data_IF_731801494163
#
_entry.id   IF_731801494163
#
_cell.length_a   1.000
_cell.length_b   1.000
_cell.length_c   1.000
_cell.angle_alpha   90.00
_cell.angle_beta   90.00
_cell.angle_gamma   90.00
#
_symmetry.space_group_name_H-M   'P 1'
#
loop_
_entity.id
_entity.type
_entity.pdbx_description
1 polymer ?
#
# COMPACT_ATOMS: atom_id res chain seq x y z
N UNK A 1 3.82 54.77 63.58
CA UNK A 1 4.00 53.06 62.89
C UNK A 1 3.28 53.32 61.22
N UNK A 2 4.68 53.30 60.62
CA UNK A 2 4.08 52.92 58.96
C UNK A 2 4.09 51.90 58.72
N UNK A 3 3.39 51.16 58.22
CA UNK A 3 3.71 49.38 57.75
C UNK A 3 4.24 49.95 55.94
N UNK A 4 5.07 49.14 55.51
CA UNK A 4 5.65 49.06 54.46
C UNK A 4 5.26 48.32 53.65
N UNK A 5 4.29 48.19 53.10
CA UNK A 5 3.80 47.13 51.54
C UNK A 5 4.86 46.74 51.12
N UNK A 6 5.58 45.67 50.66
CA UNK A 6 6.39 45.42 49.76
C UNK A 6 5.86 45.10 48.38
N UNK A 7 6.15 45.07 47.42
CA UNK A 7 5.50 45.06 46.38
C UNK A 7 6.14 43.73 45.58
N UNK A 8 5.39 42.52 45.52
CA UNK A 8 6.04 41.36 44.90
C UNK A 8 6.02 41.53 43.11
N UNK A 9 6.94 41.87 42.39
CA UNK A 9 7.35 41.54 40.92
C UNK A 9 7.68 40.06 40.93
N UNK A 10 7.10 39.66 39.93
CA UNK A 10 6.63 38.46 39.61
C UNK A 10 7.57 38.48 38.16
N UNK A 11 8.48 38.30 37.66
CA UNK A 11 9.66 38.62 36.46
C UNK A 11 9.02 36.95 35.83
N UNK A 12 7.84 37.41 34.91
CA UNK A 12 7.76 36.40 33.90
C UNK A 12 8.67 36.19 32.65
N UNK A 13 9.49 35.22 32.76
CA UNK A 13 10.60 35.49 31.89
C UNK A 13 11.97 34.25 31.70
N UNK A 14 11.17 32.72 31.81
CA UNK A 14 12.17 31.70 30.94
C UNK A 14 10.89 30.87 30.32
N UNK A 15 9.95 31.12 30.25
CA UNK A 15 8.67 29.85 30.02
C UNK A 15 8.82 30.07 28.75
N UNK A 16 8.79 31.47 28.15
CA UNK A 16 8.23 31.76 26.81
C UNK A 16 9.25 31.01 25.73
N UNK A 17 10.81 31.08 26.19
CA UNK A 17 11.77 30.71 25.22
C UNK A 17 11.81 29.23 25.19
N UNK A 18 11.58 28.48 25.78
CA UNK A 18 11.04 26.77 26.03
C UNK A 18 11.00 26.43 24.85
N UNK A 19 9.23 26.97 24.92
CA UNK A 19 7.87 26.84 23.81
C UNK A 19 8.80 26.78 22.59
N UNK A 20 9.46 28.13 22.05
CA UNK A 20 9.69 28.62 20.73
C UNK A 20 11.39 27.69 20.48
N UNK A 21 12.01 27.52 21.00
CA UNK A 21 13.03 26.10 20.82
C UNK A 21 12.85 24.86 20.71
N UNK A 22 11.08 24.44 21.19
CA UNK A 22 11.02 23.06 20.32
C UNK A 22 10.08 22.75 19.33
N UNK A 23 9.59 23.99 18.64
CA UNK A 23 9.19 24.57 17.51
C UNK A 23 10.15 24.29 16.76
N UNK A 24 11.60 24.95 16.78
CA UNK A 24 12.62 24.74 16.22
C UNK A 24 13.70 23.58 16.01
N UNK A 25 13.32 22.63 17.05
CA UNK A 25 14.02 21.67 17.14
C UNK A 25 13.24 20.21 16.95
N UNK A 26 11.81 20.29 16.73
CA UNK A 26 11.16 19.05 16.69
C UNK A 26 11.83 19.17 15.17
N UNK A 27 12.69 17.41 14.90
CA UNK A 27 12.57 16.99 13.80
C UNK A 27 11.30 16.77 13.16
N UNK A 28 10.89 17.30 11.61
CA UNK A 28 10.08 16.91 11.07
C UNK A 28 9.95 15.52 11.15
N UNK A 29 9.43 14.85 11.85
CA UNK A 29 9.16 13.60 12.04
C UNK A 29 8.09 13.17 11.46
N UNK A 30 8.34 13.43 9.71
CA UNK A 30 7.55 12.77 8.22
C UNK A 30 5.58 13.38 9.22
N UNK A 31 5.30 14.45 8.89
CA UNK A 31 3.88 14.44 8.66
C UNK A 31 3.90 14.23 7.17
N UNK A 32 3.37 13.80 6.46
CA UNK A 32 3.13 13.31 5.28
C UNK A 32 2.69 14.34 4.59
N UNK A 33 2.93 14.86 3.55
CA UNK A 33 2.29 15.81 2.81
C UNK A 33 1.89 15.61 1.89
N UNK A 34 0.13 16.49 1.32
CA UNK A 34 -0.64 16.19 0.56
C UNK A 34 -1.09 17.05 -0.32
N UNK A 35 -1.17 16.95 -1.54
CA UNK A 35 -1.18 18.18 -2.76
C UNK A 35 -2.52 17.43 -3.52
N UNK A 36 -3.52 18.35 -3.94
CA UNK A 36 -4.51 17.69 -4.37
C UNK A 36 -5.03 19.05 -5.41
N UNK A 37 -5.38 18.46 -6.28
CA UNK A 37 -5.76 19.43 -7.62
C UNK A 37 -6.68 18.99 -8.01
N UNK A 38 -7.61 19.85 -8.79
CA UNK A 38 -9.09 19.38 -9.47
C UNK A 38 -8.46 20.11 -10.75
N UNK A 39 -8.93 19.88 -12.05
CA UNK A 39 -9.27 20.50 -13.32
C UNK A 39 -10.78 20.73 -13.28
N UNK A 40 -10.94 21.99 -13.99
CA UNK A 40 -12.61 22.91 -13.84
C UNK A 40 -13.14 21.41 -15.16
N UNK A 41 -14.45 21.14 -14.86
CA UNK A 41 -15.07 20.31 -14.88
C UNK A 41 -15.49 20.82 -16.73
N UNK A 42 -14.88 19.84 -17.59
CA UNK A 42 -15.03 19.75 -19.04
C UNK A 42 -16.94 19.84 -19.37
N UNK A 43 -16.96 20.43 -19.84
CA UNK A 43 -18.52 21.33 -20.52
C UNK A 43 -19.16 19.63 -20.98
N UNK A 44 -20.57 19.71 -20.54
CA UNK A 44 -21.28 18.55 -20.95
C UNK A 44 -21.61 18.73 -22.23
N UNK A 45 -21.32 17.69 -23.29
CA UNK A 45 -21.81 17.56 -24.15
C UNK A 45 -23.41 16.79 -24.33
N UNK A 46 -24.24 17.32 -24.57
CA UNK A 46 -25.64 16.83 -24.76
C UNK A 46 -25.59 16.24 -26.21
N UNK A 47 -25.53 15.01 -26.35
CA UNK A 47 -25.36 13.69 -27.45
C UNK A 47 -27.00 13.48 -27.20
N UNK A 48 -27.58 14.15 -28.10
CA UNK A 48 -29.47 13.83 -27.89
C UNK A 48 -29.17 11.85 -28.95
N UNK A 49 -29.82 11.21 -28.47
CA UNK A 49 -29.75 9.96 -29.07
C UNK A 49 -31.16 10.15 -29.74
N UNK A 50 -30.54 9.96 -30.64
CA UNK A 50 -31.58 9.04 -32.17
C UNK A 50 -32.22 7.93 -31.70
N UNK A 51 -32.99 7.19 -31.07
CA UNK A 51 -33.39 5.77 -30.93
C UNK A 51 -33.50 5.28 -32.80
N UNK A 52 -32.72 4.39 -33.18
CA UNK A 52 -32.95 4.03 -34.30
C UNK A 52 -33.45 2.10 -34.07
N UNK A 53 -34.79 1.56 -34.36
CA UNK A 53 -35.20 0.16 -34.15
C UNK A 53 -34.50 -0.54 -34.71
N UNK A 54 -33.38 -1.08 -34.15
CA UNK A 54 -32.79 -2.23 -35.12
C UNK A 54 -33.02 -3.34 -34.26
N UNK A 55 -33.14 -4.87 -35.13
CA UNK A 55 -32.87 -6.40 -34.65
C UNK A 55 -32.32 -6.28 -33.78
N UNK A 56 -32.49 -6.94 -32.67
CA UNK A 56 -31.31 -7.74 -31.48
C UNK A 56 -31.02 -8.62 -31.94
N UNK A 57 -29.39 -8.25 -33.02
CA UNK A 57 -28.88 -9.35 -33.03
C UNK A 57 -27.85 -9.61 -31.32
N UNK A 58 -28.04 -11.15 -31.11
CA UNK A 58 -27.51 -11.53 -30.54
C UNK A 58 -25.79 -11.69 -30.06
N UNK A 59 -25.57 -10.05 -29.17
CA UNK A 59 -24.22 -10.27 -28.96
C UNK A 59 -23.32 -11.64 -29.25
N UNK A 60 -22.39 -12.13 -30.43
CA UNK A 60 -21.71 -12.88 -30.45
C UNK A 60 -20.40 -12.41 -29.90
N UNK A 61 -20.15 -13.07 -28.30
CA UNK A 61 -19.14 -12.41 -27.53
C UNK A 61 -17.81 -13.18 -27.98
N UNK A 62 -17.34 -11.79 -27.96
CA UNK A 62 -15.59 -12.70 -28.63
C UNK A 62 -15.11 -12.45 -27.43
N UNK A 63 -14.11 -13.18 -26.99
CA UNK A 63 -12.87 -13.46 -25.91
C UNK A 63 -12.19 -12.17 -25.87
N UNK A 64 -11.89 -11.87 -25.00
CA UNK A 64 -10.63 -10.86 -24.79
C UNK A 64 -9.39 -11.11 -25.38
N UNK A 65 -9.20 -9.87 -26.58
CA UNK A 65 -8.16 -10.29 -27.84
C UNK A 65 -6.52 -9.50 -27.12
N UNK A 66 -6.44 -8.46 -26.51
CA UNK A 66 -5.41 -7.15 -26.53
C UNK A 66 -5.40 -7.44 -25.14
N UNK A 67 -3.68 -7.44 -25.15
CA UNK A 67 -3.66 -7.56 -23.56
C UNK A 67 -3.14 -5.84 -23.36
N UNK A 68 -3.86 -5.91 -22.06
CA UNK A 68 -3.92 -4.37 -21.10
C UNK A 68 -1.97 -4.55 -20.56
N UNK A 69 -1.99 -3.93 -21.23
CA UNK A 69 0.05 -4.11 -20.51
C UNK A 69 0.28 -2.72 -19.50
N UNK A 70 -0.80 -1.57 -19.34
CA UNK A 70 -0.61 -0.23 -18.06
C UNK A 70 -0.19 -1.06 -16.91
N UNK A 71 -0.90 -1.87 -15.99
CA UNK A 71 -0.79 -2.64 -15.30
C UNK A 71 0.17 -3.11 -14.44
N UNK A 72 1.71 -2.75 -15.10
CA UNK A 72 2.76 -3.16 -14.98
C UNK A 72 3.81 -2.72 -15.74
N UNK A 73 5.20 -2.73 -15.36
CA UNK A 73 6.24 -2.28 -16.36
C UNK A 73 6.08 -3.51 -17.49
N UNK A 74 7.25 -3.14 -18.64
CA UNK A 74 6.95 -3.67 -19.33
C UNK A 74 7.89 -5.50 -19.04
N UNK A 75 8.96 -5.23 -18.28
CA UNK A 75 9.76 -5.99 -17.70
C UNK A 75 9.14 -6.73 -16.70
N UNK A 76 7.51 -6.35 -15.99
CA UNK A 76 6.88 -7.21 -15.48
C UNK A 76 7.57 -6.78 -13.48
N UNK A 77 8.46 -6.37 -13.30
CA UNK A 77 9.31 -6.21 -11.66
C UNK A 77 8.24 -5.60 -11.01
N UNK A 78 7.61 -4.42 -11.41
CA UNK A 78 6.92 -2.93 -11.19
C UNK A 78 5.14 -3.32 -11.30
N UNK A 79 4.17 -3.36 -10.44
CA UNK A 79 4.24 -2.96 -8.87
C UNK A 79 5.02 -4.63 -8.48
N UNK A 80 6.17 -4.20 -7.70
CA UNK A 80 6.86 -4.90 -6.90
C UNK A 80 6.40 -5.53 -5.72
N UNK A 81 6.76 -6.04 -5.17
CA UNK A 81 5.74 -7.06 -3.63
C UNK A 81 5.20 -5.99 -2.67
N UNK A 82 6.24 -5.06 -2.21
CA UNK A 82 6.09 -3.49 -1.81
C UNK A 82 5.12 -3.23 -2.22
N UNK A 83 4.95 -2.26 -3.49
CA UNK A 83 4.35 -1.82 -4.14
C UNK A 83 3.00 -2.13 -3.93
N UNK A 84 2.90 -3.65 -4.47
CA UNK A 84 1.64 -4.05 -5.20
C UNK A 84 0.99 -4.55 -3.17
N UNK A 85 1.80 -4.55 -2.36
CA UNK A 85 1.10 -4.45 -1.37
C UNK A 85 0.48 -3.24 -0.38
N UNK A 86 1.03 -2.27 -0.64
CA UNK A 86 0.25 -1.13 -0.52
C UNK A 86 -1.55 -0.75 -1.50
N UNK A 87 -1.01 -1.23 -3.06
CA UNK A 87 -1.97 -1.47 -3.75
C UNK A 87 -3.48 -2.34 -2.88
N UNK A 88 -2.93 -3.36 -2.93
CA UNK A 88 -3.99 -4.08 -2.50
C UNK A 88 -4.30 -4.28 -0.36
N UNK A 89 -3.70 -3.45 -0.04
CA UNK A 89 -4.25 -3.27 1.13
C UNK A 89 -4.96 -1.57 1.04
N UNK A 90 -4.92 -1.22 0.02
CA UNK A 90 -5.86 0.24 -0.35
C UNK A 90 -7.00 -0.20 -1.22
N UNK A 91 -7.03 -1.21 -1.80
CA UNK A 91 -8.18 -1.56 -2.49
C UNK A 91 -9.25 -2.42 -1.64
N UNK A 92 -8.35 -2.93 -0.60
CA UNK A 92 -9.51 -3.52 0.78
C UNK A 92 -9.96 -2.57 1.59
N UNK A 93 -8.74 -1.40 2.30
CA UNK A 93 -9.67 -0.50 2.40
C UNK A 93 -10.93 0.08 2.19
N UNK A 94 -11.05 0.59 0.83
CA UNK A 94 -11.80 1.10 0.21
C UNK A 94 -12.68 0.30 -0.39
N UNK A 95 -12.80 -1.31 -0.09
CA UNK A 95 -13.92 -2.05 -0.28
C UNK A 95 -14.33 -2.14 1.12
N UNK A 96 -13.99 -2.39 2.19
CA UNK A 96 -14.84 -2.22 3.99
C UNK A 96 -13.38 -0.86 4.56
N UNK A 97 -13.94 -0.20 4.59
CA UNK A 97 -13.54 0.85 5.68
C UNK A 97 -13.50 0.49 7.09
N UNK A 98 -14.57 0.10 7.52
CA UNK A 98 -14.68 -0.33 8.90
C UNK A 98 -13.95 -1.21 9.51
N UNK A 99 -13.37 -2.16 8.47
CA UNK A 99 -12.66 -3.10 8.65
C UNK A 99 -11.18 -2.47 8.97
N UNK A 100 -10.98 -1.85 7.92
CA UNK A 100 -9.68 -1.10 7.59
C UNK A 100 -9.27 -0.66 8.91
N UNK A 101 -9.69 0.00 9.48
CA UNK A 101 -10.02 1.21 10.60
C UNK A 101 -9.86 0.27 12.02
N UNK A 102 -10.16 -0.78 12.16
CA UNK A 102 -10.19 -1.81 13.11
C UNK A 102 -8.74 -2.52 13.00
N UNK A 103 -8.22 -2.88 12.10
CA UNK A 103 -7.36 -3.19 11.43
C UNK A 103 -6.03 -2.28 11.60
N UNK A 104 -5.73 -1.15 11.62
CA UNK A 104 -5.14 0.08 11.76
C UNK A 104 -4.46 0.11 13.05
N UNK A 105 -6.06 0.42 13.40
CA UNK A 105 -6.40 0.47 15.43
C UNK A 105 -4.91 -0.55 16.17
N UNK A 106 -5.57 -1.76 15.19
CA UNK A 106 -4.76 -3.08 15.94
C UNK A 106 -3.78 -3.66 15.60
N UNK A 107 -2.88 -3.25 14.74
CA UNK A 107 -1.92 -3.31 13.88
C UNK A 107 -0.56 -3.63 14.91
N UNK A 108 -0.26 -4.95 14.85
CA UNK A 108 1.32 -5.57 15.52
C UNK A 108 2.45 -4.89 14.84
N UNK A 109 2.89 -3.75 14.62
CA UNK A 109 3.64 -3.27 14.17
C UNK A 109 4.64 -2.18 15.02
N UNK A 110 6.00 -2.37 15.40
CA UNK A 110 6.70 -1.69 16.40
C UNK A 110 6.77 -0.24 15.74
N UNK A 111 6.94 -0.04 14.59
CA UNK A 111 7.09 1.36 14.09
C UNK A 111 5.65 2.25 14.45
N UNK A 112 4.70 1.23 14.03
CA UNK A 112 3.21 1.84 14.15
C UNK A 112 2.96 2.11 15.55
N UNK A 113 3.40 1.57 16.55
CA UNK A 113 2.81 1.38 18.03
C UNK A 113 3.18 2.79 18.13
N UNK A 114 4.81 2.81 18.20
CA UNK A 114 5.86 4.42 18.87
C UNK A 114 5.34 5.59 17.97
N UNK A 115 4.80 5.45 16.70
CA UNK A 115 4.20 6.51 16.24
C UNK A 115 2.79 6.78 17.12
N UNK A 116 1.93 5.93 17.16
CA UNK A 116 0.44 6.02 18.00
C UNK A 116 1.38 6.70 19.48
N UNK A 117 2.34 6.23 20.08
CA UNK A 117 2.52 7.04 21.19
C UNK A 117 2.76 8.17 20.74
N UNK A 118 3.94 8.39 19.88
CA UNK A 118 4.02 9.71 20.05
C UNK A 118 3.38 11.02 19.56
N UNK A 119 2.29 10.61 18.71
CA UNK A 119 1.46 11.45 18.02
C UNK A 119 0.15 11.44 18.92
N UNK A 120 0.24 10.88 19.93
CA UNK A 120 -0.87 10.04 21.15
C UNK A 120 -2.34 9.73 19.95
N UNK A 121 -2.00 9.17 19.15
CA UNK A 121 -3.50 8.76 18.31
C UNK A 121 -4.73 8.28 19.18
N UNK A 122 -5.72 8.73 18.79
CA UNK A 122 -6.90 8.34 19.67
C UNK A 122 -7.75 7.51 18.64
N UNK A 123 -7.16 5.74 18.68
CA UNK A 123 -7.55 4.98 18.20
C UNK A 123 -9.22 4.79 17.76
N UNK A 124 -10.09 4.71 19.09
CA UNK A 124 -11.38 5.07 19.17
C UNK A 124 -12.20 5.54 18.20
N UNK A 125 -11.55 7.09 17.95
CA UNK A 125 -11.87 7.99 17.02
C UNK A 125 -11.28 7.37 15.67
N UNK A 126 -10.42 6.97 15.29
CA UNK A 126 -9.49 6.45 14.19
C UNK A 126 -10.75 6.00 13.38
N UNK A 127 -11.25 4.70 14.06
CA UNK A 127 -11.85 3.59 14.05
C UNK A 127 -13.44 3.50 13.85
N UNK A 128 -13.56 4.96 14.45
CA UNK A 128 -15.23 5.64 14.48
C UNK A 128 -15.21 6.53 13.40
N UNK A 129 -14.31 7.36 12.71
CA UNK A 129 -14.20 7.83 11.25
C UNK A 129 -13.54 7.06 10.49
N UNK A 130 -12.89 5.69 10.17
CA UNK A 130 -12.84 5.20 9.05
C UNK A 130 -14.82 4.20 9.23
N UNK A 131 -15.66 3.86 9.87
CA UNK A 131 -16.79 3.17 10.14
C UNK A 131 -17.96 4.28 9.37
N UNK A 132 -17.54 6.00 9.41
CA UNK A 132 -18.21 6.86 8.61
C UNK A 132 -17.86 6.84 7.22
N UNK A 133 -17.28 6.00 6.57
CA UNK A 133 -16.66 6.36 5.47
C UNK A 133 -17.59 5.04 4.40
N UNK A 134 -17.82 5.57 3.23
CA UNK A 134 -18.34 4.82 2.55
C UNK A 134 -17.71 3.96 1.82
N UNK A 135 -17.79 3.13 1.83
CA UNK A 135 -16.97 1.85 0.41
C UNK A 135 -16.93 2.47 -1.01
N UNK A 136 -15.81 2.67 -1.31
CA UNK A 136 -15.12 3.31 -2.72
C UNK A 136 -14.79 2.53 -3.26
N UNK A 137 -14.71 2.60 -5.39
CA UNK A 137 -14.32 1.47 -5.96
C UNK A 137 -13.08 1.66 -6.03
N UNK A 138 -12.40 0.08 -6.11
CA UNK A 138 -10.40 0.00 -6.50
C UNK A 138 -9.92 0.66 -7.08
N UNK A 139 -8.61 0.91 -7.59
CA UNK A 139 -7.97 1.48 -8.00
C UNK A 139 -6.90 0.81 -9.04
N UNK A 140 -6.76 0.73 -10.30
CA UNK A 140 -5.81 -0.19 -11.17
C UNK A 140 -4.53 0.79 -11.36
N UNK A 141 -3.37 -0.25 -10.93
CA UNK A 141 -1.87 0.88 -10.95
C UNK A 141 -2.24 1.14 -13.03
N UNK A 142 -1.54 2.10 -12.62
CA UNK A 142 -0.79 2.81 -14.12
C UNK A 142 0.51 2.67 -13.94
N UNK A 143 1.17 2.19 -15.18
CA UNK A 143 2.71 2.36 -14.84
C UNK A 143 3.54 3.90 -15.47
N UNK A 144 2.83 4.49 -15.98
CA UNK A 144 2.69 5.95 -16.31
C UNK A 144 2.39 6.79 -14.38
N UNK A 145 1.81 6.16 -13.84
CA UNK A 145 1.59 7.07 -12.36
C UNK A 145 2.73 6.29 -11.93
N UNK A 146 3.51 5.44 -11.78
CA UNK A 146 4.21 4.81 -10.96
C UNK A 146 5.50 5.22 -11.36
N UNK A 147 6.01 5.78 -12.60
CA UNK A 147 6.93 6.33 -13.46
C UNK A 147 7.00 7.73 -12.53
N UNK A 148 6.14 8.44 -12.60
CA UNK A 148 5.79 9.60 -12.08
C UNK A 148 6.03 9.70 -10.44
N UNK A 149 5.47 8.50 -10.03
CA UNK A 149 5.09 8.93 -8.52
C UNK A 149 7.12 8.58 -7.59
N UNK A 150 7.57 7.34 -8.20
CA UNK A 150 9.10 6.85 -8.48
C UNK A 150 10.48 8.05 -8.97
N UNK A 151 9.67 8.71 -9.90
CA UNK A 151 10.77 10.03 -10.44
C UNK A 151 10.69 10.98 -9.10
N UNK A 152 9.14 11.16 -8.48
CA UNK A 152 9.00 11.66 -7.43
C UNK A 152 9.75 11.43 -6.33
N UNK A 153 9.81 10.31 -5.89
CA UNK A 153 10.58 9.78 -4.57
C UNK A 153 12.09 10.00 -5.22
N UNK A 154 12.74 9.64 -6.45
CA UNK A 154 13.85 9.63 -6.67
C UNK A 154 14.82 11.28 -6.46
N UNK A 155 13.48 12.34 -6.73
CA UNK A 155 13.46 13.51 -6.30
C UNK A 155 13.58 14.06 -4.59
N UNK A 156 12.89 13.32 -4.19
CA UNK A 156 12.85 13.70 -2.42
C UNK A 156 14.55 13.00 -1.71
N UNK A 157 14.78 11.56 -2.55
CA UNK A 157 16.42 11.35 -2.15
C UNK A 157 17.41 12.03 -2.58
N UNK A 158 17.14 12.59 -3.68
CA UNK A 158 17.96 13.88 -4.28
C UNK A 158 18.57 15.13 -3.35
N UNK A 159 17.24 15.52 -2.85
CA UNK A 159 17.05 16.60 -1.98
C UNK A 159 17.07 16.42 -0.35
N UNK A 160 17.10 14.82 -0.10
CA UNK A 160 17.45 14.32 1.44
C UNK A 160 16.21 15.07 2.04
N UNK A 161 15.28 15.41 1.57
CA UNK A 161 13.78 15.80 1.94
C UNK A 161 12.70 15.64 1.78
N UNK A 162 11.55 15.72 1.83
CA UNK A 162 10.37 15.97 2.20
C UNK A 162 9.22 17.26 1.24
N UNK A 163 8.62 16.98 -0.12
CA UNK A 163 7.97 17.91 -0.37
C UNK A 163 7.04 17.62 -1.61
N UNK A 164 6.18 18.09 -1.85
CA UNK A 164 5.38 18.02 -3.35
C UNK A 164 5.70 18.77 -5.00
N UNK A 165 6.96 19.48 -4.79
CA UNK A 165 7.58 20.48 -5.67
C UNK A 165 7.46 19.27 -6.92
N UNK A 166 6.60 19.97 -8.40
CA UNK A 166 6.33 18.98 -9.27
C UNK A 166 5.68 17.73 -9.32
N UNK A 167 5.30 16.91 -8.33
CA UNK A 167 4.65 15.91 -8.29
C UNK A 167 3.63 15.72 -9.34
N UNK A 168 2.84 16.74 -9.08
CA UNK A 168 1.37 16.65 -9.88
C UNK A 168 1.90 16.39 -11.44
N UNK A 169 2.84 17.36 -11.46
CA UNK A 169 3.37 17.57 -13.25
C UNK A 169 4.22 16.72 -13.47
N UNK A 170 4.40 16.24 -13.14
CA UNK A 170 5.43 14.52 -13.51
C UNK A 170 4.35 13.39 -13.71
N UNK A 171 3.29 13.73 -13.38
CA UNK A 171 2.59 12.73 -14.21
C UNK A 171 1.59 13.01 -15.71
N UNK A 172 1.54 14.13 -16.18
CA UNK A 172 1.58 14.56 -17.16
C UNK A 172 3.02 14.65 -17.62
N UNK A 173 3.90 14.63 -17.46
CA UNK A 173 5.07 14.34 -17.88
C UNK A 173 5.12 12.90 -18.46
N UNK A 174 4.52 12.19 -17.60
CA UNK A 174 4.90 10.53 -17.58
C UNK A 174 4.01 9.70 -18.84
N UNK A 175 2.73 11.24 -19.51
CA UNK A 175 1.96 10.91 -20.25
C UNK A 175 0.95 10.14 -19.83
N UNK A 176 0.22 10.28 -18.81
CA UNK A 176 -1.11 10.29 -17.96
C UNK A 176 -2.32 11.77 -18.07
N UNK A 177 -3.13 11.46 -18.59
CA UNK A 177 -4.00 12.51 -18.77
C UNK A 177 -5.31 12.46 -17.82
N UNK A 178 -5.25 13.08 -16.94
CA UNK A 178 -6.44 13.19 -15.94
C UNK A 178 -7.38 14.52 -15.62
N UNK A 179 -8.26 13.90 -15.25
CA UNK A 179 -9.83 15.41 -14.51
C UNK A 179 -9.83 15.53 -13.43
N UNK A 180 -8.95 14.77 -12.41
CA UNK A 180 -8.82 14.79 -10.63
C UNK A 180 -7.25 14.11 -10.49
N UNK A 181 -6.07 14.68 -9.76
CA UNK A 181 -5.15 13.78 -9.72
C UNK A 181 -4.71 14.49 -8.38
N UNK A 182 -4.28 13.59 -7.11
CA UNK A 182 -3.82 13.98 -5.89
C UNK A 182 -2.44 13.44 -5.91
N UNK A 183 -1.31 13.60 -5.10
CA UNK A 183 -0.54 13.06 -4.79
C UNK A 183 0.19 13.23 -2.95
N UNK A 184 0.50 11.87 -2.86
CA UNK A 184 0.97 11.44 -1.41
C UNK A 184 2.46 11.12 -1.48
N UNK A 185 3.27 11.50 -0.23
CA UNK A 185 4.50 11.36 -0.13
C UNK A 185 4.53 11.17 1.51
N UNK A 186 5.81 9.91 1.43
CA UNK A 186 6.17 10.11 2.42
C UNK A 186 7.81 9.15 2.70
N UNK A 187 8.56 10.24 3.13
CA UNK A 187 10.21 10.08 3.04
C UNK A 187 10.38 8.88 4.54
N UNK A 188 11.17 8.42 5.43
CA UNK A 188 11.34 8.05 6.47
C UNK A 188 10.92 7.29 6.97
N UNK A 189 10.22 5.96 5.88
CA UNK A 189 9.19 4.78 6.23
C UNK A 189 10.05 3.89 6.68
N UNK A 190 9.69 3.28 7.28
CA UNK A 190 10.92 2.28 8.18
C UNK A 190 9.93 0.72 7.09
N UNK A 191 9.05 0.19 6.87
CA UNK A 191 8.53 -0.72 5.97
C UNK A 191 7.48 -0.08 5.64
N UNK A 192 6.83 -1.15 4.39
CA UNK A 192 6.14 -0.85 3.70
C UNK A 192 4.47 -1.12 4.41
N UNK A 193 4.23 -1.47 5.88
CA UNK A 193 3.24 -1.40 6.52
C UNK A 193 3.21 -0.07 6.92
N UNK A 194 4.37 0.38 7.58
CA UNK A 194 4.26 1.85 8.16
C UNK A 194 3.94 3.02 7.35
N UNK A 195 4.42 2.69 6.25
CA UNK A 195 4.17 3.50 5.38
C UNK A 195 3.00 4.24 4.81
N UNK A 196 2.07 2.83 4.59
CA UNK A 196 0.98 2.32 4.61
C UNK A 196 0.20 2.81 5.72
N UNK A 197 0.40 2.35 7.02
CA UNK A 197 -0.67 3.10 8.02
C UNK A 197 -0.43 4.86 7.99
N UNK A 198 1.13 4.90 7.93
CA UNK A 198 1.45 6.52 8.02
C UNK A 198 0.45 7.54 7.10
N UNK A 199 0.02 6.96 5.92
CA UNK A 199 -1.13 7.61 4.78
C UNK A 199 -2.19 7.49 5.31
N UNK A 200 -3.25 6.27 6.07
CA UNK A 200 -3.78 5.93 6.27
C UNK A 200 -4.69 6.51 7.88
N UNK A 201 -3.45 6.47 8.68
CA UNK A 201 -3.63 7.05 9.96
C UNK A 201 -3.86 8.52 10.12
N UNK A 202 -2.75 9.06 9.06
CA UNK A 202 -2.60 10.46 9.03
C UNK A 202 -2.09 10.79 10.41
N UNK A 203 -1.45 10.11 10.62
CA UNK A 203 -0.40 11.01 12.28
C UNK A 203 -0.18 12.14 12.44
N UNK A 204 -0.44 13.21 13.07
CA UNK A 204 -0.05 14.70 12.97
C UNK A 204 -0.29 15.08 14.66
N UNK A 205 -0.23 16.22 14.49
CA UNK A 205 -0.22 17.49 15.49
C UNK A 205 -2.03 17.97 16.14
N UNK A 206 -2.68 17.39 15.11
CA UNK A 206 -4.15 17.60 15.31
C UNK A 206 -4.43 16.75 17.14
N UNK A 207 -5.86 17.14 16.72
CA UNK A 207 -6.88 16.71 18.41
C UNK A 207 -6.24 15.21 18.91
N UNK A 208 -6.52 14.60 18.00
CA UNK A 208 -6.90 13.29 17.72
C UNK A 208 -5.08 12.79 17.83
N UNK A 209 -4.21 13.39 17.61
CA UNK A 209 -3.04 12.23 16.74
C UNK A 209 -2.84 12.33 15.33
N UNK A 210 -3.94 13.03 14.88
CA UNK A 210 -3.71 13.36 13.27
C UNK A 210 -3.43 14.65 12.42
N UNK A 211 -3.36 14.66 11.23
CA UNK A 211 -3.46 15.59 10.70
C UNK A 211 -4.82 15.84 10.97
N UNK A 212 -5.52 17.55 10.60
CA UNK A 212 -6.61 17.71 10.39
C UNK A 212 -6.45 19.45 9.27
N UNK A 213 -7.09 18.76 8.31
CA UNK A 213 -7.62 17.55 7.89
C UNK A 213 -6.52 16.21 7.00
N UNK A 214 -7.29 15.15 7.48
CA UNK A 214 -6.12 14.04 7.23
C UNK A 214 -5.99 13.78 5.64
N UNK A 215 -5.14 14.47 4.78
CA UNK A 215 -4.99 14.50 3.55
C UNK A 215 -4.63 13.34 2.75
N UNK A 216 -4.09 12.64 3.18
CA UNK A 216 -3.20 12.02 2.79
C UNK A 216 -4.44 10.31 2.56
N UNK A 217 -4.81 10.62 3.91
CA UNK A 217 -5.97 9.48 4.04
C UNK A 217 -7.34 9.69 2.83
N UNK A 218 -7.01 11.07 2.63
CA UNK A 218 -8.81 11.43 1.88
C UNK A 218 -8.41 10.67 0.81
N UNK A 219 -6.98 11.18 0.41
CA UNK A 219 -5.81 10.39 -0.90
C UNK A 219 -6.65 9.42 -1.48
N UNK A 220 -5.88 8.15 -0.71
CA UNK A 220 -5.61 7.20 -0.45
C UNK A 220 -6.75 6.48 -0.22
N UNK A 221 -8.04 6.69 -0.18
CA UNK A 221 -9.42 6.24 0.26
C UNK A 221 -10.36 6.53 -0.40
N UNK A 222 -9.91 7.48 -1.28
CA UNK A 222 -10.51 8.45 -2.47
C UNK A 222 -11.25 8.87 -1.84
N UNK A 223 -11.59 9.73 -1.00
CA UNK A 223 -12.56 10.37 -0.21
C UNK A 223 -12.52 11.87 -1.09
N UNK A 224 -11.46 12.24 -1.60
CA UNK A 224 -11.48 13.96 -1.59
C UNK A 224 -11.48 13.90 -3.12
N UNK A 225 -11.66 12.79 -4.03
CA UNK A 225 -11.98 12.42 -5.52
C UNK A 225 -12.87 11.09 -5.73
N UNK A 226 -12.37 10.93 -6.78
CA UNK A 226 -12.86 9.73 -7.86
C UNK A 226 -11.52 9.09 -8.33
N UNK A 227 -10.67 8.62 -7.53
CA UNK A 227 -9.41 7.97 -7.99
C UNK A 227 -9.35 6.71 -8.19
N UNK A 228 -9.93 6.42 -10.18
CA UNK A 228 -9.80 5.09 -10.21
C UNK A 228 -8.38 4.64 -11.15
N UNK A 229 -7.54 5.40 -11.19
CA UNK A 229 -6.27 4.59 -11.55
C UNK A 229 -5.05 5.32 -10.11
N UNK A 230 -4.29 4.64 -9.68
CA UNK A 230 -3.01 4.70 -9.04
C UNK A 230 -1.63 4.28 -9.43
N UNK A 231 -0.53 4.68 -8.94
CA UNK A 231 0.62 4.62 -9.18
C UNK A 231 1.48 4.68 -7.89
N UNK A 232 2.10 3.88 -7.26
CA UNK A 232 2.44 3.92 -6.25
C UNK A 232 4.08 3.19 -6.34
N UNK A 233 5.35 4.20 -5.34
CA UNK A 233 6.61 3.76 -5.69
C UNK A 233 7.29 3.17 -4.25
N UNK A 234 7.44 2.48 -4.09
CA UNK A 234 8.31 2.40 -2.57
C UNK A 234 10.00 2.39 -3.20
N UNK A 235 10.77 3.19 -2.96
CA UNK A 235 11.76 3.23 -3.33
C UNK A 235 12.77 3.48 -2.01
N UNK A 236 13.84 2.22 -1.84
CA UNK A 236 14.48 2.19 -1.01
C UNK A 236 15.49 3.16 -1.04
N UNK A 237 16.06 3.39 0.10
CA UNK A 237 17.63 4.63 0.63
C UNK A 237 17.97 4.22 1.66
N UNK A 238 19.23 3.30 1.08
CA UNK A 238 20.00 2.55 2.22
C UNK A 238 21.28 3.12 2.27
N UNK A 239 21.35 4.61 2.19
CA UNK A 239 23.07 5.27 1.76
C UNK A 239 22.68 6.20 3.32
N UNK A 240 23.42 6.44 4.56
CA UNK A 240 23.48 6.31 5.63
C UNK A 240 23.78 7.86 6.02
N UNK A 241 24.10 8.32 4.57
CA UNK A 241 24.62 9.89 4.44
C UNK A 241 23.28 10.78 4.37
N UNK A 242 22.27 10.00 3.87
CA UNK A 242 20.90 10.71 3.93
C UNK A 242 19.93 10.45 5.36
N UNK A 243 18.90 11.25 5.18
CA UNK A 243 17.88 11.40 6.53
C UNK A 243 16.80 10.47 5.97
N UNK A 244 16.16 10.58 4.38
CA UNK A 244 15.06 10.00 3.82
C UNK A 244 14.71 8.76 3.91
N UNK A 245 15.50 7.66 4.24
CA UNK A 245 15.66 6.61 4.18
C UNK A 245 15.14 5.95 5.64
N UNK A 246 14.51 4.76 5.62
CA UNK A 246 15.17 3.42 4.97
C UNK A 246 14.13 3.49 3.28
N UNK A 247 13.22 3.95 3.68
CA UNK A 247 12.22 4.01 2.61
C UNK A 247 11.33 5.11 1.83
N UNK A 248 11.37 5.51 0.60
CA UNK A 248 10.95 6.79 -0.01
C UNK A 248 9.85 6.42 -0.63
N UNK A 249 8.52 6.75 0.17
CA UNK A 249 7.18 6.14 -0.77
C UNK A 249 6.36 7.81 -1.08
N UNK A 250 6.21 7.41 -2.61
CA UNK A 250 5.43 8.96 -3.73
C UNK A 250 4.11 7.59 -3.92
N UNK A 251 3.39 8.38 -3.58
CA UNK A 251 1.63 7.65 -4.32
C UNK A 251 1.01 9.46 -5.79
N UNK A 252 0.57 8.59 -6.69
CA UNK A 252 -0.38 9.52 -7.27
C UNK A 252 -1.32 8.61 -7.56
N UNK A 253 -2.25 9.43 -7.26
CA UNK A 253 -4.09 8.91 -7.50
C UNK A 253 -4.62 9.89 -8.68
N UNK A 254 -5.17 9.01 -9.90
CA UNK A 254 -5.97 10.08 -10.65
C UNK A 254 -7.19 9.32 -11.11
N UNK A 255 -8.05 10.55 -11.51
CA UNK A 255 -9.35 9.80 -12.16
C UNK A 255 -9.10 10.66 -14.11
N UNK A 256 -8.87 9.38 -14.53
CA UNK A 256 -8.47 9.51 -16.22
C UNK A 256 -9.20 10.74 -17.07
N UNK A 257 -8.78 11.21 -18.05
CA UNK A 257 -9.63 11.55 -18.60
C UNK A 257 -9.57 10.94 -20.29
N UNK A 258 -11.21 10.34 -20.18
CA UNK A 258 -11.26 9.35 -21.29
C UNK A 258 -11.60 9.71 -22.62
N UNK A 259 -10.86 10.77 -22.80
CA UNK A 259 -10.76 11.19 -24.15
C UNK A 259 -9.66 10.52 -25.01
N UNK A 260 -8.92 9.48 -24.26
CA UNK A 260 -8.07 9.03 -25.40
C UNK A 260 -7.78 7.19 -24.68
N UNK A 261 -7.29 6.84 -26.36
CA UNK A 261 -7.78 5.64 -25.99
C UNK A 261 -7.38 4.14 -24.80
N UNK A 262 -5.98 4.62 -24.42
CA UNK A 262 -5.62 4.07 -23.33
C UNK A 262 -5.70 4.60 -21.64
N UNK A 263 -7.01 5.44 -21.89
CA UNK A 263 -7.12 5.85 -20.40
C UNK A 263 -8.82 5.57 -19.94
N UNK A 264 -9.06 4.93 -19.20
CA UNK A 264 -10.18 4.46 -18.59
C UNK A 264 -10.26 4.80 -17.75
N UNK A 265 -11.75 4.79 -16.67
CA UNK A 265 -12.11 5.20 -15.05
C UNK A 265 -12.86 3.26 -14.66
N UNK A 266 -12.76 2.61 -15.54
CA UNK A 266 -13.92 1.21 -15.14
C UNK A 266 -12.71 -0.23 -15.47
N UNK A 267 -12.43 -0.89 -14.45
CA UNK A 267 -11.94 -1.85 -14.49
C UNK A 267 -12.12 -3.09 -13.76
N UNK A 268 -11.89 -4.12 -13.77
CA UNK A 268 -12.37 -5.20 -12.72
C UNK A 268 -10.71 -5.38 -12.50
N UNK A 269 -10.07 -4.96 -11.18
CA UNK A 269 -8.39 -4.85 -10.53
C UNK A 269 -8.76 -6.10 -10.12
N UNK A 270 -7.00 -6.82 -9.36
CA UNK A 270 -6.47 -7.78 -8.34
C UNK A 270 -5.71 -8.02 -8.36
N UNK A 271 -5.53 -8.74 -7.31
CA UNK A 271 -4.49 -10.13 -7.08
C UNK A 271 -4.15 -11.30 -7.04
N UNK A 272 -3.56 -11.91 -8.07
CA UNK A 272 -3.50 -13.46 -7.63
C UNK A 272 -2.34 -13.63 -6.98
N UNK A 273 -2.58 -14.49 -5.84
CA UNK A 273 -1.26 -14.91 -4.86
C UNK A 273 -1.58 -15.78 -4.01
N UNK A 274 -0.81 -16.45 -3.22
CA UNK A 274 -0.97 -17.69 -2.53
C UNK A 274 -0.51 -17.22 -1.12
N UNK A 275 -1.53 -17.23 0.11
CA UNK A 275 -1.06 -16.94 1.49
C UNK A 275 0.33 -18.18 1.84
N UNK A 276 1.09 -17.55 1.60
CA UNK A 276 2.10 -18.43 2.11
C UNK A 276 2.44 -18.78 3.84
N UNK A 277 1.98 -17.48 4.59
CA UNK A 277 2.41 -17.44 6.38
C UNK A 277 0.88 -17.17 6.71
N UNK A 278 -0.34 -17.86 6.28
CA UNK A 278 -1.42 -18.26 6.74
C UNK A 278 -1.63 -17.09 7.43
N UNK A 279 -1.77 -15.82 7.27
CA UNK A 279 -2.29 -14.49 7.79
C UNK A 279 -3.53 -13.82 7.10
N UNK A 280 -3.65 -14.27 6.07
CA UNK A 280 -5.09 -13.52 5.01
C UNK A 280 -4.61 -12.06 4.62
N UNK A 281 -3.59 -11.92 4.52
CA UNK A 281 -2.81 -10.61 3.57
C UNK A 281 -2.20 -11.10 2.47
N UNK A 282 -1.80 -9.90 1.37
CA UNK A 282 -1.07 -9.86 1.09
C UNK A 282 0.54 -9.86 1.33
N UNK A 283 1.53 -10.64 1.00
CA UNK A 283 2.73 -10.21 1.79
C UNK A 283 3.78 -10.09 0.26
N UNK A 284 4.52 -9.37 0.42
CA UNK A 284 5.26 -9.11 -0.55
C UNK A 284 6.37 -10.66 -0.72
N UNK A 285 5.96 -11.21 -2.54
CA UNK A 285 6.57 -12.77 -2.68
C UNK A 285 5.55 -13.75 -2.82
N UNK A 286 4.33 -13.38 -2.36
CA UNK A 286 3.04 -14.19 -2.57
C UNK A 286 2.78 -13.92 -3.63
N UNK A 287 2.79 -12.80 -4.61
CA UNK A 287 1.88 -12.97 -6.07
C UNK A 287 2.43 -13.61 -6.95
N UNK A 288 1.74 -14.31 -7.33
CA UNK A 288 1.71 -15.38 -8.69
C UNK A 288 1.71 -14.77 -9.95
N UNK A 289 3.39 -14.36 -10.37
CA UNK A 289 3.49 -13.98 -11.87
C UNK A 289 2.71 -15.02 -13.15
N UNK A 290 2.87 -13.95 -13.94
CA UNK A 290 2.49 -14.93 -15.46
C UNK A 290 0.80 -15.47 -15.75
N UNK A 291 0.22 -15.19 -14.70
CA UNK A 291 -0.89 -15.66 -14.94
C UNK A 291 -2.08 -14.88 -15.88
N UNK A 292 -2.45 -15.34 -16.49
CA UNK A 292 -3.30 -14.87 -17.64
C UNK A 292 -4.98 -14.80 -16.87
N UNK A 293 -5.32 -13.86 -16.89
CA UNK A 293 -6.63 -13.22 -16.53
C UNK A 293 -7.76 -12.97 -17.65
N UNK A 294 -8.59 -13.57 -17.68
CA UNK A 294 -9.09 -13.64 -19.19
C UNK A 294 -10.78 -13.10 -18.77
N UNK A 295 -11.14 -12.39 -19.19
CA UNK A 295 -12.52 -12.07 -19.12
C UNK A 295 -12.96 -12.98 -20.64
N UNK A 296 -14.32 -13.78 -20.28
CA UNK A 296 -15.13 -14.25 -21.28
C UNK A 296 -15.49 -13.46 -22.42
N UNK A 297 -15.41 -11.99 -22.24
CA UNK A 297 -15.79 -11.25 -23.01
C UNK A 297 -15.50 -9.64 -23.11
N UNK A 298 -15.06 -8.77 -23.62
CA UNK A 298 -14.31 -7.69 -23.56
C UNK A 298 -13.37 -7.14 -24.84
N UNK A 299 -12.57 -6.47 -24.57
CA UNK A 299 -11.61 -5.71 -25.50
C UNK A 299 -10.17 -6.91 -24.63
N UNK A 300 -10.36 -6.32 -23.62
CA UNK A 300 -8.92 -6.74 -22.66
C UNK A 300 -8.81 -7.66 -21.82
N UNK A 301 -7.74 -8.52 -21.72
CA UNK A 301 -7.09 -9.46 -21.05
C UNK A 301 -5.97 -9.14 -19.87
N UNK A 302 -5.62 -9.26 -19.05
CA UNK A 302 -4.16 -8.95 -18.88
C UNK A 302 -3.83 -10.28 -18.38
N UNK A 303 -2.21 -9.82 -17.97
CA UNK A 303 -1.41 -11.32 -17.70
C UNK A 303 -0.27 -10.67 -16.48
N UNK A 304 -0.82 -10.91 -15.21
CA UNK A 304 -0.07 -10.69 -14.03
C UNK A 304 1.26 -10.16 -14.36
N UNK A 305 1.64 -9.16 -13.18
CA UNK A 305 3.13 -9.02 -12.97
C UNK A 305 3.68 -9.87 -12.09
N UNK A 306 4.96 -9.93 -11.66
CA UNK A 306 5.79 -10.89 -10.74
C UNK A 306 5.27 -10.75 -9.26
N UNK A 307 4.21 -9.30 -9.16
CA UNK A 307 3.97 -8.94 -8.04
C UNK A 307 2.13 -9.67 -8.01
N UNK A 308 1.82 -10.70 -8.98
CA UNK A 308 0.58 -11.27 -9.05
C UNK A 308 -0.31 -9.56 -9.19
N UNK A 309 -0.52 -8.84 -9.43
CA UNK A 309 -1.65 -7.17 -9.70
C UNK A 309 -1.75 -7.41 -11.50
N UNK A 310 -2.82 -7.39 -11.25
CA UNK A 310 -3.77 -6.95 -12.05
C UNK A 310 -4.62 -5.76 -12.56
N UNK A 311 -5.05 -5.38 -13.93
CA UNK A 311 -6.07 -4.59 -14.04
C UNK A 311 -6.26 -4.95 -15.68
N UNK A 312 -8.07 -5.01 -15.95
CA UNK A 312 -8.63 -4.76 -17.00
C UNK A 312 -9.45 -3.66 -17.40
N UNK A 313 -9.23 -3.05 -18.24
CA UNK A 313 -10.08 -1.68 -18.18
C UNK A 313 -11.68 -2.56 -19.10
N UNK A 314 -12.66 -2.22 -18.63
CA UNK A 314 -14.36 -2.43 -18.97
C UNK A 314 -15.08 -1.68 -19.71
N UNK A 315 -15.77 -2.16 -20.44
CA UNK A 315 -16.08 -0.79 -21.43
C UNK A 315 -17.84 -1.05 -21.48
N UNK A 316 -18.30 -2.16 -21.18
CA UNK A 316 -19.60 -2.47 -20.82
C UNK A 316 -20.15 -2.98 -19.58
N UNK A 317 -21.44 -2.34 -18.87
CA UNK A 317 -22.13 -3.44 -17.50
C UNK A 317 -22.09 -4.36 -18.16
N UNK A 318 -22.08 -5.50 -17.50
CA UNK A 318 -22.76 -6.94 -17.67
C UNK A 318 -21.74 -7.96 -16.41
N UNK A 319 -22.46 -9.00 -16.40
CA UNK A 319 -21.73 -9.82 -15.61
C UNK A 319 -20.64 -10.80 -16.43
N UNK A 320 -19.06 -10.74 -15.89
CA UNK A 320 -18.41 -11.43 -16.54
C UNK A 320 -17.87 -12.95 -15.99
N UNK A 321 -17.70 -13.87 -16.67
CA UNK A 321 -17.19 -14.88 -16.18
C UNK A 321 -15.46 -15.11 -16.67
N UNK A 322 -14.56 -14.95 -15.27
CA UNK A 322 -12.99 -14.41 -15.74
C UNK A 322 -12.48 -15.91 -15.65
N UNK A 323 -11.62 -16.43 -16.46
CA UNK A 323 -10.66 -17.42 -16.34
C UNK A 323 -8.73 -16.68 -15.56
N UNK A 324 -8.62 -17.16 -15.05
CA UNK A 324 -6.90 -17.56 -14.48
C UNK A 324 -6.66 -18.61 -14.62
N UNK A 325 -5.72 -18.52 -15.85
CA UNK A 325 -5.04 -19.90 -16.09
C UNK A 325 -3.29 -19.33 -16.21
N UNK A 326 -2.38 -20.68 -16.54
CA UNK A 326 -1.10 -20.59 -16.53
C UNK A 326 -0.35 -19.35 -15.11
N UNK A 327 0.81 -19.59 -15.75
CA UNK A 327 2.09 -18.80 -14.90
C UNK A 327 2.34 -19.99 -13.50
N UNK A 328 2.33 -19.37 -12.63
CA UNK A 328 2.52 -20.10 -11.48
C UNK A 328 1.06 -20.92 -11.19
N UNK A 329 -0.04 -21.34 -11.67
CA UNK A 329 -1.09 -21.54 -11.29
C UNK A 329 -1.18 -23.12 -11.98
N UNK A 330 -1.47 -24.11 -11.14
CA UNK A 330 -1.31 -25.54 -11.49
C UNK A 330 -2.95 -25.65 -12.63
N UNK A 331 -3.68 -25.28 -11.98
CA UNK A 331 -5.21 -25.56 -12.81
C UNK A 331 -6.12 -24.33 -12.74
N UNK A 332 -6.85 -24.14 -14.53
CA UNK A 332 -7.36 -23.30 -14.38
C UNK A 332 -8.65 -22.46 -13.39
N UNK A 333 -8.87 -21.75 -12.91
CA UNK A 333 -9.53 -20.96 -11.83
C UNK A 333 -10.56 -20.21 -13.02
N UNK A 334 -12.01 -20.42 -12.51
CA UNK A 334 -13.08 -19.38 -13.22
C UNK A 334 -13.54 -18.77 -11.67
N UNK A 335 -14.13 -17.35 -11.90
CA UNK A 335 -14.75 -16.42 -11.20
C UNK A 335 -15.57 -15.79 -12.29
N UNK A 336 -16.90 -15.67 -11.40
CA UNK A 336 -17.77 -14.63 -11.70
C UNK A 336 -17.98 -13.13 -11.09
N UNK A 337 -17.88 -11.96 -11.83
CA UNK A 337 -18.26 -10.60 -11.08
C UNK A 337 -19.10 -9.92 -11.73
N UNK A 338 -20.08 -9.12 -11.09
CA UNK A 338 -20.81 -7.92 -12.05
C UNK A 338 -20.02 -6.33 -11.79
N UNK A 339 -19.97 -6.46 -13.44
CA UNK A 339 -19.71 -5.08 -13.66
C UNK A 339 -20.56 -3.95 -13.77
N UNK A 340 -20.42 -3.12 -13.15
CA UNK A 340 -21.65 -1.97 -13.39
C UNK A 340 -20.78 -0.65 -13.78
N UNK A 341 -21.05 0.73 -13.17
CA UNK A 341 -20.34 2.30 -13.24
C UNK A 341 -19.19 2.11 -13.03
N UNK A 342 -19.17 1.14 -12.20
CA UNK A 342 -17.53 1.45 -11.42
C UNK A 342 -16.40 0.45 -11.12
N UNK A 343 -15.18 0.36 -11.23
CA UNK A 343 -14.68 -0.74 -11.32
C UNK A 343 -14.80 -1.41 -10.07
N UNK A 344 -14.56 -2.63 -10.57
CA UNK A 344 -14.75 -3.92 -8.89
C UNK A 344 -13.48 -4.86 -8.54
N UNK A 345 -13.33 -5.08 -7.56
CA UNK A 345 -11.92 -5.89 -6.93
C UNK A 345 -12.20 -7.53 -7.41
N UNK A 346 -11.50 -7.92 -7.77
CA UNK A 346 -11.41 -9.50 -8.11
C UNK A 346 -10.32 -10.45 -7.74
N UNK A 347 -10.00 -10.39 -6.39
CA UNK A 347 -8.72 -10.75 -5.61
C UNK A 347 -8.78 -12.78 -5.79
N UNK A 348 -7.65 -13.49 -5.96
CA UNK A 348 -7.53 -14.58 -6.73
C UNK A 348 -6.88 -15.07 -5.64
N UNK A 349 -6.89 -15.45 -4.19
CA UNK A 349 -6.25 -16.20 -3.28
C UNK A 349 -6.30 -18.10 -3.94
N UNK A 350 -5.08 -18.61 -3.86
CA UNK A 350 -4.54 -19.53 -4.70
C UNK A 350 -4.37 -20.06 -3.44
N UNK A 351 -4.68 -21.36 -3.26
CA UNK A 351 -4.64 -22.33 -2.42
C UNK A 351 -4.09 -24.02 -2.99
N UNK A 352 -2.75 -24.15 -3.06
CA UNK A 352 -1.73 -25.02 -3.81
C UNK A 352 -2.13 -26.62 -3.35
N UNK A 353 -2.27 -26.37 -1.99
CA UNK A 353 -2.34 -27.70 -1.17
C UNK A 353 -4.23 -27.78 -1.81
N UNK A 354 -4.90 -27.16 -1.81
CA UNK A 354 -6.34 -27.81 -2.15
C UNK A 354 -6.53 -28.08 -3.36
N UNK A 355 -5.35 -28.47 -4.29
CA UNK A 355 -5.84 -28.55 -5.64
C UNK A 355 -5.77 -29.76 -5.78
N UNK A 356 -6.66 -31.08 -6.02
CA UNK A 356 -6.33 -31.80 -6.43
C UNK A 356 -6.24 -32.31 -7.95
N UNK A 357 -4.99 -33.08 -8.18
CA UNK A 357 -4.75 -33.08 -9.81
C UNK A 357 -5.62 -34.01 -9.73
N UNK A 358 -6.43 -33.73 -11.14
CA UNK A 358 -7.37 -34.63 -11.74
C UNK A 358 -6.87 -35.90 -11.90
N UNK A 359 -8.15 -36.82 -11.63
CA UNK A 359 -7.67 -38.53 -11.53
C UNK A 359 -7.34 -38.79 -12.79
N UNK A 360 -5.56 -38.93 -12.66
CA UNK A 360 -5.28 -40.01 -13.87
C UNK A 360 -6.16 -40.89 -14.53
N UNK A 361 -6.63 -40.96 -15.59
CA UNK A 361 -7.70 -41.78 -15.91
C UNK A 361 -6.71 -42.66 -16.88
N UNK A 362 -6.18 -43.40 -15.48
CA UNK A 362 -5.29 -44.52 -16.20
C UNK A 362 -5.77 -45.32 -17.15
N UNK A 363 -5.78 -45.57 -18.22
CA UNK A 363 -6.02 -46.18 -19.44
C UNK A 363 -5.88 -47.65 -19.52
N UNK A 364 -6.74 -48.46 -18.89
CA UNK A 364 -6.42 -50.22 -18.40
C UNK A 364 -5.51 -50.92 -19.34
N UNK A 365 -4.69 -50.99 -19.22
CA UNK A 365 -3.89 -52.40 -19.88
C UNK A 365 -3.63 -53.81 -19.33
N UNK A 366 -4.59 -54.34 -19.59
CA UNK A 366 -4.45 -55.88 -19.05
C UNK A 366 -3.21 -56.76 -19.28
N UNK A 367 -2.61 -56.98 -18.25
CA UNK A 367 -1.54 -57.91 -18.55
C UNK A 367 -1.43 -58.75 -17.28
N UNK A 368 -2.03 -60.16 -16.88
CA UNK A 368 -1.77 -61.38 -16.53
C UNK A 368 -0.22 -61.91 -15.31
N UNK A 369 -0.65 -62.04 -14.21
CA UNK A 369 -0.47 -63.42 -13.86
C UNK A 369 1.24 -63.77 -12.94
N UNK A 370 0.74 -63.53 -11.95
CA UNK A 370 2.06 -64.32 -10.85
C UNK A 370 1.66 -63.89 -9.40
N UNK A 371 1.76 -65.31 -8.64
CA UNK A 371 1.20 -65.45 -7.05
C UNK A 371 2.66 -65.81 -6.80
N UNK A 372 3.02 -65.07 -5.59
CA UNK A 372 3.98 -65.78 -4.72
C UNK A 372 4.01 -64.78 -3.69
N UNK A 373 3.61 -65.79 -2.40
CA UNK A 373 3.30 -65.81 -1.33
C UNK A 373 5.09 -65.44 -0.13
N UNK A 374 4.56 -64.90 1.15
CA UNK A 374 5.85 -64.61 1.68
C UNK A 374 5.47 -63.85 2.91
N UNK A 375 4.64 -64.42 3.95
CA UNK A 375 4.09 -64.15 5.31
C UNK A 375 6.01 -63.46 6.22
N UNK A 376 6.14 -62.28 7.32
CA UNK A 376 6.04 -62.81 8.28
C UNK A 376 7.51 -61.44 8.60
N UNK A 377 6.27 -60.95 10.08
CA UNK A 377 7.14 -60.85 11.20
C UNK A 377 7.70 -59.03 11.52
N UNK A 378 7.16 -58.96 12.61
CA UNK A 378 7.31 -57.78 13.55
C UNK A 378 8.79 -57.56 14.17
N UNK A 379 8.52 -55.95 14.40
CA UNK A 379 9.13 -55.79 15.68
C UNK A 379 10.00 -54.86 15.50
N UNK A 380 9.96 -54.07 16.27
CA UNK A 380 11.42 -52.96 17.37
C UNK A 380 12.38 -52.46 16.77
N UNK A 381 12.63 -51.04 17.66
CA UNK A 381 13.77 -50.89 18.59
C UNK A 381 14.36 -49.52 17.45
N UNK A 382 13.70 -48.62 18.10
CA UNK A 382 15.04 -47.27 18.79
C UNK A 382 16.25 -46.51 18.04
N UNK A 383 16.39 -45.81 18.66
CA UNK A 383 17.69 -44.32 18.63
C UNK A 383 18.56 -44.49 17.48
N UNK A 384 18.50 -43.27 17.14
CA UNK A 384 19.93 -42.56 17.23
C UNK A 384 20.44 -42.44 16.01
N UNK A 385 20.92 -40.86 15.93
CA UNK A 385 21.97 -39.82 15.68
C UNK A 385 22.09 -39.52 14.10
N UNK A 386 22.08 -38.20 13.84
CA UNK A 386 22.81 -37.46 13.15
C UNK A 386 23.49 -37.28 11.75
N UNK A 387 23.24 -36.40 11.36
CA UNK A 387 23.57 -36.27 9.99
C UNK A 387 23.22 -35.21 8.88
N UNK A 388 23.19 -33.85 9.01
CA UNK A 388 23.65 -33.50 8.16
C UNK A 388 22.99 -33.15 6.03
N UNK A 389 22.48 -32.30 6.26
CA UNK A 389 21.70 -32.14 4.80
C UNK A 389 21.95 -30.38 4.75
N UNK A 390 22.29 -29.59 4.16
CA UNK A 390 22.78 -28.24 3.85
C UNK A 390 21.36 -27.73 3.03
N UNK A 391 20.33 -26.95 3.60
CA UNK A 391 19.69 -26.44 3.18
C UNK A 391 20.21 -25.43 3.65
N UNK A 392 19.83 -24.50 2.62
CA UNK A 392 20.68 -22.98 2.27
C UNK A 392 19.48 -22.13 2.72
N UNK A 393 19.23 -22.31 4.11
CA UNK A 393 18.93 -21.18 4.54
C UNK A 393 19.42 -19.66 4.57
N UNK A 394 18.86 -18.56 3.73
CA UNK A 394 19.16 -17.06 3.46
C UNK A 394 18.48 -17.10 5.06
N UNK A 395 19.29 -17.09 6.22
CA UNK A 395 19.18 -16.13 6.78
C UNK A 395 19.19 -14.96 6.50
N UNK A 396 17.97 -14.10 6.52
CA UNK A 396 18.15 -12.98 6.38
C UNK A 396 18.26 -12.65 8.38
N UNK A 397 19.52 -12.50 8.30
CA UNK A 397 19.68 -12.15 9.63
C UNK A 397 18.38 -10.34 9.75
N UNK A 398 17.76 -10.89 10.74
CA UNK A 398 17.11 -9.98 11.63
C UNK A 398 18.15 -8.99 12.17
N UNK A 399 19.17 -8.32 11.83
CA UNK A 399 19.89 -7.18 12.33
C UNK A 399 18.88 -6.64 13.53
N UNK A 400 18.49 -7.24 14.36
CA UNK A 400 18.13 -6.76 15.35
C UNK A 400 18.79 -4.79 15.49
N UNK A 401 17.66 -3.94 14.96
CA UNK A 401 17.72 -2.86 15.10
C UNK A 401 17.37 -2.53 16.18
N UNK A 402 18.92 -2.16 16.98
CA UNK A 402 18.73 -1.61 17.98
C UNK A 402 17.90 -0.58 17.87
N UNK A 403 16.73 -0.85 19.27
CA UNK A 403 16.27 0.69 19.38
C UNK A 403 17.01 1.70 19.93
N UNK A 404 18.45 1.86 19.93
CA UNK A 404 19.16 2.91 19.79
C UNK A 404 19.20 4.15 19.09
N UNK A 405 18.80 4.60 17.91
CA UNK A 405 18.87 5.03 16.80
C UNK A 405 17.63 6.09 17.19
N UNK A 406 16.23 5.39 17.67
CA UNK A 406 15.34 6.34 18.36
C UNK A 406 15.59 6.88 19.66
N UNK A 407 16.00 5.78 20.42
CA UNK A 407 16.23 5.92 22.06
C UNK A 407 18.05 7.06 21.73
N UNK A 408 18.85 7.24 21.09
CA UNK A 408 19.72 8.08 21.31
C UNK A 408 19.35 9.56 20.87
N UNK A 409 18.08 9.93 19.81
CA UNK A 409 17.48 11.12 19.71
C UNK A 409 16.88 11.85 21.36
N UNK A 410 16.71 10.38 21.72
CA UNK A 410 15.66 10.61 23.41
C UNK A 410 16.58 10.83 24.25
N UNK A 411 17.43 9.84 24.09
CA UNK A 411 18.63 10.35 24.88
C UNK A 411 19.60 11.23 24.92
N UNK A 412 20.55 12.00 23.90
CA UNK A 412 20.63 12.86 23.60
C UNK A 412 19.65 14.46 23.84
N UNK A 413 18.28 14.13 23.49
CA UNK A 413 17.48 15.29 24.41
C UNK A 413 17.59 15.10 25.64
N UNK A 414 17.28 14.40 26.41
CA UNK A 414 17.35 13.91 28.15
C UNK A 414 18.42 14.53 28.47
N UNK A 415 19.91 14.41 27.86
CA UNK A 415 21.44 14.54 28.32
C UNK A 415 21.64 16.32 27.74
N UNK A 416 21.06 16.45 27.00
CA UNK A 416 21.46 18.37 26.70
C UNK A 416 19.93 19.07 27.97
N UNK A 417 18.90 18.27 28.30
CA UNK A 417 18.33 18.75 29.27
C UNK A 417 18.65 18.54 30.92
N UNK A 418 19.99 17.59 30.73
CA UNK A 418 20.22 17.30 32.25
C UNK A 418 21.68 18.23 32.47
N UNK A 419 22.25 18.28 31.48
CA UNK A 419 23.70 19.48 30.89
C UNK A 419 22.72 20.83 31.35
N UNK A 420 21.64 21.16 31.06
CA UNK A 420 21.00 22.70 31.63
C UNK A 420 21.29 22.85 33.17
N UNK A 421 20.78 21.70 33.79
CA UNK A 421 20.02 21.76 35.26
C UNK A 421 21.16 21.68 35.78
N UNK A 422 22.87 21.71 35.47
CA UNK A 422 23.98 21.43 36.18
C UNK A 422 24.75 22.20 36.30
N UNK A 423 24.49 23.57 35.27
CA UNK A 423 24.85 24.62 35.73
C UNK A 423 25.01 26.06 37.22
N UNK A 424 26.37 25.60 37.99
CA UNK A 424 25.99 26.19 39.05
C UNK A 424 26.23 27.82 38.92
N UNK A 425 25.05 28.37 40.16
CA UNK A 425 24.70 29.58 40.03
C UNK A 425 26.27 30.44 40.76
N UNK A 426 26.79 30.89 39.98
CA UNK A 426 27.98 31.71 40.59
C UNK A 426 27.59 32.81 40.96
N UNK A 427 28.19 32.99 42.45
CA UNK A 427 27.47 34.15 43.24
C UNK A 427 28.52 35.19 42.45
N UNK A 428 28.28 36.36 42.43
CA UNK A 428 29.11 37.29 42.67
C UNK A 428 29.99 37.80 43.96
N UNK A 429 31.18 37.97 43.88
CA UNK A 429 32.13 38.40 45.04
C UNK A 429 31.75 39.50 44.87
N UNK A 430 31.37 40.92 45.99
CA UNK A 430 31.42 42.27 46.44
C UNK A 430 33.12 42.38 46.47
N UNK A 431 33.40 43.04 45.83
CA UNK A 431 34.23 44.07 45.92
C UNK A 431 34.07 45.55 45.22
#
# INVERSE_FOLDING_TARGET
MKKSCSRWSITAGPVLIVALAWQLLAPSIGSAAYERFAEPNPPTVDLGVAEVPGVAATPRHTAAAIEWTYHKTSDGLHPDGNEQQIMWLMNRARSDPAQEGTWLATLDDPGVAAAFDFFSVNEDVLQSEFAGYAAKAPAAFDVRLYGAAKAHSDYLIGIDGQNHNNQIARISSAGFNYSQAAGIVFSYSLNTIYGYAAFNVDWGSGTDGTQDPPGHRYAIMSISGNYTSAGIAVVPEINPATRVGPQVISGNFCYASTGFADHHNRFIVGTVWEDMNSNSQYDPGEGLAGVTVMPDKGTYFAVTGNSGGYAIPILANDNYTVAFSGGDLSDAITRTVAVGSSSVLLDLEYDAASSTPPPVNGGGGSGGGGSGGGSGGSSGGDSGGGGGGSGCLIGMAAEEFDGATMGEVFLTAAVLLAGLALVPALKPTRD
#
